data_IF_972515649383
#
_entry.id   IF_972515649383
#
_cell.length_a   1.000
_cell.length_b   1.000
_cell.length_c   1.000
_cell.angle_alpha   90.00
_cell.angle_beta   90.00
_cell.angle_gamma   90.00
#
_symmetry.space_group_name_H-M   'P 1'
#
loop_
_entity.id
_entity.type
_entity.pdbx_description
1 polymer ?
#
# COMPACT_ATOMS: atom_id res chain seq x y z
N UNK A 1 -13.14 17.14 -14.63
CA UNK A 1 -12.61 15.99 -14.98
C UNK A 1 -12.23 16.02 -13.35
N UNK A 2 -13.40 14.92 -12.32
CA UNK A 2 -12.87 14.26 -11.25
C UNK A 2 -12.22 13.01 -11.52
N UNK A 3 -11.04 14.11 -10.81
CA UNK A 3 -10.06 12.75 -11.13
C UNK A 3 -10.41 12.12 -10.15
N UNK A 4 -10.56 10.55 -9.99
CA UNK A 4 -11.08 9.34 -9.38
C UNK A 4 -9.58 9.11 -8.72
N UNK A 5 -9.36 9.51 -6.98
CA UNK A 5 -8.90 9.02 -6.34
C UNK A 5 -8.22 7.61 -6.50
N UNK A 6 -6.85 7.78 -6.45
CA UNK A 6 -6.29 6.42 -7.06
C UNK A 6 -5.78 5.89 -5.61
N UNK A 7 -6.07 4.65 -5.19
CA UNK A 7 -4.91 4.19 -4.37
C UNK A 7 -4.58 3.25 -4.11
N UNK A 8 -3.10 3.28 -3.84
CA UNK A 8 -2.22 2.62 -3.65
C UNK A 8 -1.82 1.27 -2.91
N UNK A 9 -2.34 0.17 -3.49
CA UNK A 9 -2.22 -0.90 -2.50
C UNK A 9 -0.46 -1.70 -2.33
N UNK A 10 -0.42 -1.97 -0.80
CA UNK A 10 1.12 -2.07 -0.29
C UNK A 10 0.45 -3.23 -0.21
N UNK A 11 1.31 -4.40 -0.61
CA UNK A 11 1.16 -5.69 -0.02
C UNK A 11 2.26 -6.45 0.85
N UNK A 12 2.10 -6.97 1.83
CA UNK A 12 3.17 -7.67 2.72
C UNK A 12 2.83 -9.21 3.21
N UNK A 13 3.84 -9.52 3.00
CA UNK A 13 3.80 -11.53 3.24
C UNK A 13 4.73 -11.83 4.72
N UNK A 14 4.80 -11.32 5.22
CA UNK A 14 5.90 -11.47 6.83
C UNK A 14 4.21 -11.27 7.27
N UNK A 15 4.66 -12.56 8.07
CA UNK A 15 4.27 -12.79 9.45
C UNK A 15 3.86 -11.93 10.43
N UNK A 16 4.84 -11.59 10.72
CA UNK A 16 4.66 -10.06 12.10
C UNK A 16 4.50 -8.68 11.49
N UNK A 17 3.83 -8.51 10.33
CA UNK A 17 3.49 -7.53 9.98
C UNK A 17 2.54 -6.32 10.48
N UNK A 18 1.13 -8.09 10.17
CA UNK A 18 -0.27 -7.73 11.21
C UNK A 18 0.18 -7.03 12.09
N UNK A 19 0.58 -7.80 12.91
CA UNK A 19 1.44 -7.43 14.53
C UNK A 19 1.27 -6.04 15.11
N UNK A 20 2.85 -5.95 14.29
CA UNK A 20 3.57 -4.86 14.45
C UNK A 20 2.50 -3.93 14.11
N UNK A 21 1.66 -3.19 12.93
CA UNK A 21 0.98 -2.05 12.45
C UNK A 21 0.07 -2.54 13.37
N UNK A 22 -0.64 -3.16 13.77
CA UNK A 22 -1.89 -3.61 14.97
C UNK A 22 -2.08 -2.78 16.55
N UNK A 23 -0.25 -3.25 16.55
CA UNK A 23 0.58 -2.67 17.57
C UNK A 23 1.17 -0.89 17.76
N UNK A 24 1.47 -0.78 16.86
CA UNK A 24 1.74 1.11 16.15
C UNK A 24 0.22 1.80 16.63
N UNK A 25 -0.56 0.91 16.07
CA UNK A 25 -1.86 2.08 15.99
C UNK A 25 -2.33 3.21 15.18
N UNK A 26 -3.12 3.97 15.24
CA UNK A 26 -4.01 4.74 14.57
C UNK A 26 -2.50 6.23 14.51
N UNK A 27 -1.97 6.93 13.69
CA UNK A 27 -1.24 8.05 13.97
C UNK A 27 0.26 7.99 14.04
N UNK A 28 0.80 6.93 13.61
CA UNK A 28 2.01 6.39 14.00
C UNK A 28 2.53 6.03 12.09
N UNK A 29 3.71 6.65 12.42
CA UNK A 29 4.20 6.86 10.97
C UNK A 29 5.24 5.31 10.60
N UNK A 30 5.11 4.55 9.70
CA UNK A 30 5.87 3.38 9.12
C UNK A 30 6.32 3.67 7.97
N UNK A 31 7.16 2.74 7.39
CA UNK A 31 7.80 2.24 6.06
C UNK A 31 7.79 1.38 5.61
N UNK A 32 7.61 0.98 4.35
CA UNK A 32 8.07 -0.25 3.40
C UNK A 32 8.66 -0.38 2.36
N UNK A 33 9.36 -0.63 2.01
CA UNK A 33 10.08 -0.96 0.70
C UNK A 33 10.14 -2.31 -0.20
N UNK A 34 10.05 -1.98 -1.64
CA UNK A 34 9.78 -2.90 -2.35
C UNK A 34 10.61 -2.69 -3.99
N UNK A 35 11.28 -3.74 -3.91
CA UNK A 35 12.59 -3.50 -5.40
C UNK A 35 11.71 -3.38 -6.15
N UNK A 36 12.11 -2.76 -7.42
CA UNK A 36 11.39 -2.26 -8.78
C UNK A 36 11.02 -2.94 -9.68
N UNK A 37 11.55 -4.58 -9.66
CA UNK A 37 10.40 -5.42 -10.08
C UNK A 37 9.44 -6.25 -9.53
N UNK A 38 8.83 -5.62 -8.54
CA UNK A 38 7.73 -6.02 -7.82
C UNK A 38 6.72 -4.70 -7.96
N UNK A 39 6.80 -3.46 -8.35
CA UNK A 39 6.36 -2.64 -8.53
C UNK A 39 5.39 -2.64 -9.95
N UNK A 40 3.94 -2.53 -9.79
CA UNK A 40 3.48 -2.36 -11.57
C UNK A 40 3.99 -0.79 -11.88
N UNK A 41 4.15 -1.39 -13.54
CA UNK A 41 4.55 -0.74 -14.30
C UNK A 41 4.04 0.64 -13.91
N UNK A 42 2.68 1.07 -14.18
CA UNK A 42 2.36 1.89 -14.37
C UNK A 42 2.80 3.24 -13.12
N UNK A 43 2.36 2.31 -11.88
CA UNK A 43 2.66 3.04 -10.61
C UNK A 43 3.92 3.39 -10.59
N UNK A 44 4.78 2.56 -11.00
CA UNK A 44 6.18 3.25 -11.13
C UNK A 44 6.35 4.27 -11.76
N UNK A 45 6.14 4.56 -13.12
CA UNK A 45 6.40 5.50 -13.91
C UNK A 45 5.49 6.67 -13.37
N UNK A 46 4.82 6.65 -12.85
CA UNK A 46 3.58 7.97 -12.08
C UNK A 46 5.01 8.58 -10.95
N UNK A 47 5.10 7.38 -10.10
CA UNK A 47 6.08 7.70 -9.01
C UNK A 47 7.07 8.33 -9.92
N UNK A 48 8.35 8.05 -10.36
CA UNK A 48 9.62 8.68 -11.15
C UNK A 48 8.72 9.79 -11.75
N UNK A 49 7.54 10.25 -12.25
CA UNK A 49 6.88 11.40 -12.93
C UNK A 49 6.71 12.07 -11.83
N UNK A 50 6.93 12.13 -10.21
CA UNK A 50 6.32 12.99 -9.06
C UNK A 50 4.68 13.06 -9.58
N UNK A 51 3.80 12.05 -9.36
CA UNK A 51 2.63 12.61 -9.97
C UNK A 51 1.94 11.40 -8.96
N UNK A 52 2.75 11.35 -7.70
CA UNK A 52 2.07 10.23 -6.13
C UNK A 52 2.18 11.50 -4.89
N UNK A 53 1.59 12.63 -4.92
CA UNK A 53 1.46 13.51 -3.83
C UNK A 53 1.78 12.91 -2.39
N UNK A 54 2.24 13.86 -1.67
CA UNK A 54 2.06 13.12 -0.18
C UNK A 54 0.17 13.60 -0.18
N UNK A 55 -0.57 12.46 1.10
CA UNK A 55 -1.61 12.60 0.82
C UNK A 55 -2.53 11.62 0.27
N UNK A 56 -1.85 10.98 -0.80
CA UNK A 56 -2.11 10.20 -1.57
C UNK A 56 -2.38 8.53 -0.04
N UNK A 57 -3.80 8.04 -0.61
CA UNK A 57 -4.51 7.10 0.13
C UNK A 57 -3.63 5.64 -0.25
N UNK A 58 -3.12 5.22 1.30
CA UNK A 58 -2.44 3.56 0.79
C UNK A 58 -3.59 2.73 0.92
N UNK A 59 -3.75 1.54 0.92
CA UNK A 59 -4.29 0.52 1.59
C UNK A 59 -3.43 -1.04 1.68
N UNK A 60 -2.96 -1.21 3.22
CA UNK A 60 -2.16 -2.06 3.18
C UNK A 60 -2.80 -3.64 3.22
N UNK A 61 -2.29 -4.54 2.68
CA UNK A 61 -2.86 -5.63 2.51
C UNK A 61 -1.53 -6.78 2.54
N UNK A 62 -2.00 -7.76 3.83
CA UNK A 62 -1.77 -8.62 4.67
C UNK A 62 -1.70 -10.20 3.12
N UNK A 63 -0.73 -10.93 2.76
CA UNK A 63 -0.72 -12.07 2.18
C UNK A 63 -0.69 -13.39 3.04
N UNK A 64 -1.29 -14.05 3.14
CA UNK A 64 -0.57 -15.83 3.48
C UNK A 64 -1.61 -16.64 2.88
N UNK A 65 -0.83 -17.93 2.50
CA UNK A 65 -1.69 -18.85 2.05
C UNK A 65 -2.77 -19.10 0.93
N UNK A 66 -2.75 -17.77 0.11
CA UNK A 66 -4.01 -17.35 -1.06
C UNK A 66 -5.15 -16.46 0.28
N UNK A 67 -4.69 -16.16 1.11
CA UNK A 67 -5.59 -15.04 1.90
C UNK A 67 -5.03 -13.95 1.81
N UNK A 68 -5.66 -12.81 1.09
CA UNK A 68 -5.48 -11.39 0.82
C UNK A 68 -6.02 -10.59 1.75
N UNK A 69 -5.59 -10.12 3.02
CA UNK A 69 -6.37 -9.01 4.03
C UNK A 69 -6.14 -7.66 4.15
N UNK A 70 -7.30 -6.75 4.20
CA UNK A 70 -6.49 -5.56 4.63
C UNK A 70 -5.99 -5.52 6.15
N UNK A 71 -5.04 -4.86 6.05
CA UNK A 71 -4.68 -4.97 7.65
C UNK A 71 -4.14 -3.15 7.90
N UNK A 72 -4.05 -2.24 6.88
CA UNK A 72 -4.44 -1.01 7.48
C UNK A 72 -4.96 -0.17 6.27
N UNK A 73 -5.26 1.08 6.64
CA UNK A 73 -5.22 2.58 5.75
C UNK A 73 -4.37 3.44 5.98
N UNK A 74 -3.55 4.03 5.15
CA UNK A 74 -2.74 4.49 5.53
C UNK A 74 -2.67 6.02 4.42
N UNK A 75 -1.57 6.70 4.92
CA UNK A 75 -1.57 8.30 4.11
C UNK A 75 -0.38 8.51 4.01
N UNK A 76 -0.10 8.52 2.32
CA UNK A 76 1.78 8.78 1.87
C UNK A 76 2.02 10.50 2.51
N UNK A 77 2.94 10.23 3.05
CA UNK A 77 4.14 11.51 3.62
C UNK A 77 5.14 11.47 2.39
N UNK A 78 6.10 10.81 2.08
CA UNK A 78 6.66 10.95 0.72
C UNK A 78 7.17 9.31 0.21
N UNK A 79 7.66 9.33 -0.66
CA UNK A 79 8.75 8.41 -1.28
C UNK A 79 9.94 8.74 -1.72
N UNK A 80 10.89 7.73 -1.97
CA UNK A 80 12.00 7.53 -2.04
C UNK A 80 12.58 6.55 -3.26
N UNK A 81 13.15 7.16 -4.24
CA UNK A 81 14.01 5.90 -5.11
C UNK A 81 15.43 5.94 -4.86
N UNK A 82 15.95 4.77 -4.35
CA UNK A 82 16.69 4.12 -3.90
C UNK A 82 17.84 3.29 -5.36
N UNK A 83 16.85 3.58 -6.81
CA UNK A 83 17.06 2.91 -8.01
C UNK A 83 16.64 1.53 -8.07
N UNK A 84 17.25 0.47 -6.98
CA UNK A 84 16.55 -0.73 -7.13
C UNK A 84 15.64 -0.91 -6.30
N UNK A 85 15.08 -0.72 -5.74
CA UNK A 85 13.84 -0.10 -4.71
C UNK A 85 13.30 1.09 -4.64
N UNK A 86 11.62 1.18 -4.07
CA UNK A 86 11.42 2.14 -3.07
C UNK A 86 10.90 2.20 -2.33
N UNK A 87 10.93 3.41 -1.36
CA UNK A 87 11.06 3.27 -0.13
C UNK A 87 9.64 4.03 -0.12
N UNK A 88 8.52 3.77 0.73
CA UNK A 88 7.34 4.63 1.03
C UNK A 88 6.93 4.95 2.55
N UNK A 89 7.29 6.10 2.69
CA UNK A 89 6.97 6.43 4.25
C UNK A 89 5.52 7.30 4.13
N UNK A 90 4.96 6.57 5.18
CA UNK A 90 3.01 6.91 5.53
C UNK A 90 3.13 6.69 6.17
N UNK A 91 1.56 7.60 6.77
CA UNK A 91 1.12 7.37 8.56
C UNK A 91 -0.26 6.59 8.46
N UNK A 92 0.24 5.36 9.34
CA UNK A 92 -1.15 5.01 10.08
C UNK A 92 -2.47 5.65 9.63
N UNK A 93 -3.17 5.52 9.44
CA UNK A 93 -4.80 6.12 9.88
C UNK A 93 -5.89 5.02 10.74
N UNK A 94 -5.74 4.10 10.12
CA UNK A 94 -6.72 2.59 10.41
C UNK A 94 -6.69 1.82 10.76
N UNK A 95 -5.93 1.38 11.62
CA UNK A 95 -5.49 -0.09 11.93
C UNK A 95 -6.62 -1.33 12.75
N UNK A 96 -6.22 -2.37 13.12
CA UNK A 96 -7.70 -2.73 14.00
C UNK A 96 -7.49 -2.30 15.38
N UNK A 97 -8.69 -2.52 16.13
CA UNK A 97 -9.86 -3.25 15.72
C UNK A 97 -10.51 -2.45 14.83
N UNK A 98 -10.30 -0.55 14.33
CA UNK A 98 -11.56 -0.11 13.79
C UNK A 98 -11.58 -0.30 12.32
N UNK A 99 -10.71 -1.11 12.05
CA UNK A 99 -10.51 -1.36 10.68
C UNK A 99 -11.67 -2.28 10.22
N UNK A 100 -12.43 -1.98 8.96
CA UNK A 100 -13.00 -2.82 8.47
C UNK A 100 -12.60 -4.21 7.81
N UNK A 101 -12.62 -5.53 7.79
CA UNK A 101 -11.67 -6.40 7.37
C UNK A 101 -12.19 -6.48 6.06
N UNK A 102 -11.83 -6.45 4.98
CA UNK A 102 -11.58 -6.59 3.60
C UNK A 102 -11.11 -7.69 3.21
N UNK A 103 -11.19 -8.80 2.36
CA UNK A 103 -10.76 -9.69 1.19
C UNK A 103 -10.45 -9.00 -0.16
N UNK A 104 -9.70 -9.19 -0.70
CA UNK A 104 -9.24 -8.94 -1.65
C UNK A 104 -8.60 -10.29 -2.66
N UNK A 105 -8.65 -10.49 -3.94
CA UNK A 105 -7.58 -11.06 -4.38
C UNK A 105 -7.32 -10.15 -5.44
N UNK A 106 -5.94 -9.97 -5.61
CA UNK A 106 -5.57 -9.26 -6.93
C UNK A 106 -5.24 -10.19 -8.02
N UNK A 107 -5.76 -10.00 -9.12
CA UNK A 107 -5.49 -10.61 -10.19
C UNK A 107 -4.17 -11.05 -11.06
N UNK A 108 -2.84 -9.58 -10.19
CA UNK A 108 -1.61 -9.40 -10.76
C UNK A 108 -0.56 -9.57 -9.27
N UNK A 109 0.57 -9.96 -9.99
CA UNK A 109 1.45 -10.65 -8.88
C UNK A 109 2.41 -9.57 -8.39
N UNK A 110 1.88 -8.24 -8.53
CA UNK A 110 3.07 -6.85 -8.16
C UNK A 110 2.83 -6.85 -6.39
N UNK A 111 3.49 -6.10 -5.62
CA UNK A 111 3.34 -6.08 -4.41
C UNK A 111 3.13 -4.62 -4.08
N UNK A 112 3.55 -3.70 -4.88
CA UNK A 112 2.95 -2.44 -4.81
C UNK A 112 2.46 -2.05 -6.49
N UNK A 113 0.69 -1.31 -5.93
CA UNK A 113 0.30 -1.43 -7.59
C UNK A 113 -1.22 -0.16 -6.96
N UNK A 114 -1.77 0.05 -8.23
CA UNK A 114 -2.68 0.93 -8.00
C UNK A 114 -4.12 -0.28 -7.21
N UNK A 115 -4.94 -0.04 -6.33
CA UNK A 115 -6.37 -0.54 -6.42
C UNK A 115 -7.20 -0.63 -7.41
N UNK A 116 -7.59 -1.82 -8.29
CA UNK A 116 -7.94 -2.16 -9.59
C UNK A 116 -9.81 -1.24 -9.65
N UNK A 117 -9.82 -0.51 -9.98
CA UNK A 117 -11.31 0.43 -10.55
C UNK A 117 -12.73 -1.65 -9.60
N UNK A 118 -13.23 -0.84 -9.21
CA UNK A 118 -14.04 -2.49 -8.39
C UNK A 118 -14.89 -2.64 -9.81
N UNK A 119 -15.32 -1.71 -10.95
CA UNK A 119 -16.22 -1.85 -11.75
C UNK A 119 -16.05 -3.17 -12.82
N UNK A 120 -16.89 -3.89 -13.29
CA UNK A 120 -16.50 -4.96 -14.51
C UNK A 120 -16.55 -4.42 -16.09
#
# INVERSE_FOLDING_TARGET
>A
METREKIVQLVVDKDWTPETISSLGSGFFYHLSYPVEAIAPELLADLRANLLPPGTELEIIYRKGGDWRRVALAELDRWLDFQTFIRLEFRLMQTAPSLKAVRTNPKNGYLLRYKPDPRP
#
